data_IF_881029572421
#
_entry.id   IF_881029572421
#
_cell.length_a   1.000
_cell.length_b   1.000
_cell.length_c   1.000
_cell.angle_alpha   90.00
_cell.angle_beta   90.00
_cell.angle_gamma   90.00
#
_symmetry.space_group_name_H-M   'P 1'
#
loop_
_entity.id
_entity.type
_entity.pdbx_description
1 polymer ?
#
# COMPACT_ATOMS: atom_id res chain seq x y z
N UNK A 1 4.79 -8.87 -4.66
CA UNK A 1 4.24 -8.53 -3.29
C UNK A 1 5.43 -8.98 -1.97
N UNK A 2 5.81 -8.70 -1.03
CA UNK A 2 6.27 -9.22 -0.03
C UNK A 2 5.63 -10.33 0.71
N UNK A 3 5.57 -11.84 0.85
CA UNK A 3 4.96 -12.55 1.85
C UNK A 3 5.04 -12.12 3.29
N UNK A 4 3.95 -11.74 4.21
CA UNK A 4 3.94 -11.15 5.70
C UNK A 4 4.49 -12.86 6.11
N UNK A 5 4.65 -13.80 5.64
CA UNK A 5 5.07 -15.07 6.31
C UNK A 5 4.69 -16.22 5.01
N UNK A 6 5.47 -17.01 5.17
CA UNK A 6 5.72 -18.15 4.36
C UNK A 6 6.28 -19.69 5.13
N UNK A 7 5.34 -20.50 5.20
CA UNK A 7 6.29 -22.03 5.73
C UNK A 7 6.45 -22.52 4.86
N UNK A 8 7.95 -23.76 5.20
CA UNK A 8 8.69 -24.04 4.08
C UNK A 8 7.71 -25.19 3.67
N UNK A 9 7.88 -25.89 2.54
CA UNK A 9 7.45 -27.33 1.94
C UNK A 9 7.80 -28.51 2.70
N UNK A 10 6.59 -28.73 3.46
CA UNK A 10 7.18 -30.05 3.66
C UNK A 10 6.43 -30.97 3.49
N UNK A 11 7.00 -32.75 3.29
CA UNK A 11 6.31 -33.51 2.62
C UNK A 11 5.72 -34.31 4.22
N UNK A 12 4.65 -32.92 4.77
CA UNK A 12 3.65 -33.52 5.64
C UNK A 12 2.63 -33.34 5.73
N UNK A 13 1.66 -34.18 6.23
CA UNK A 13 0.23 -34.15 6.06
C UNK A 13 -0.37 -32.84 6.97
N UNK A 14 0.57 -31.98 7.36
CA UNK A 14 0.38 -30.65 8.47
C UNK A 14 1.18 -30.43 8.58
N UNK A 15 1.05 -28.33 7.85
CA UNK A 15 1.79 -27.49 8.13
C UNK A 15 1.65 -26.54 9.10
N UNK A 16 2.43 -25.84 10.09
CA UNK A 16 2.53 -24.82 11.19
C UNK A 16 2.93 -24.12 10.25
N UNK A 17 2.39 -22.57 10.73
CA UNK A 17 2.77 -21.56 10.53
C UNK A 17 2.23 -20.63 11.79
N UNK A 18 3.18 -19.89 12.01
CA UNK A 18 3.10 -19.04 13.24
C UNK A 18 4.14 -17.75 13.30
N UNK A 19 2.59 -16.82 12.99
CA UNK A 19 2.85 -15.60 12.92
C UNK A 19 3.41 -14.27 13.85
N UNK A 20 3.85 -13.50 14.06
CA UNK A 20 4.12 -12.76 15.68
C UNK A 20 4.25 -11.53 14.69
N UNK A 21 3.76 -10.60 15.41
CA UNK A 21 3.21 -9.02 15.34
C UNK A 21 3.33 -8.74 13.67
N UNK A 22 1.92 -9.35 13.11
CA UNK A 22 1.23 -9.49 11.94
C UNK A 22 0.28 -7.74 12.33
N UNK A 23 0.97 -6.81 11.27
CA UNK A 23 -0.02 -5.68 11.46
C UNK A 23 -1.17 -6.10 10.96
N UNK A 24 -2.62 -4.96 11.43
CA UNK A 24 -3.93 -4.87 11.20
C UNK A 24 -4.11 -4.91 10.28
N UNK A 25 -5.04 -5.66 9.43
CA UNK A 25 -4.98 -5.78 7.76
C UNK A 25 -5.70 -6.50 7.22
N UNK A 26 -5.48 -6.73 5.92
CA UNK A 26 -6.58 -7.55 5.23
C UNK A 26 -5.49 -8.57 4.48
N UNK A 27 -5.42 -9.77 4.30
CA UNK A 27 -4.59 -10.87 4.40
C UNK A 27 -4.88 -11.76 3.37
N UNK A 28 -4.39 -11.95 1.99
CA UNK A 28 -4.30 -13.49 1.66
C UNK A 28 -3.50 -14.56 2.04
N UNK A 29 -4.38 -16.03 2.30
CA UNK A 29 -3.90 -17.04 2.68
C UNK A 29 -4.12 -17.73 1.40
N UNK A 30 -2.56 -18.51 0.79
CA UNK A 30 -2.08 -19.20 -0.06
C UNK A 30 -2.13 -20.30 -0.02
N UNK A 31 -2.94 -21.41 0.28
CA UNK A 31 -2.51 -22.82 -0.07
C UNK A 31 -1.62 -23.60 -1.20
N UNK A 32 -0.98 -24.26 -0.53
CA UNK A 32 0.19 -24.61 -1.68
C UNK A 32 0.28 -26.07 -1.74
N UNK A 33 0.63 -26.72 -2.65
CA UNK A 33 0.92 -28.21 -2.37
C UNK A 33 2.78 -28.30 -2.52
N UNK A 34 3.22 -29.46 -2.07
CA UNK A 34 4.63 -29.88 -2.16
C UNK A 34 4.63 -30.21 -3.61
N UNK A 35 4.20 -30.89 -4.11
CA UNK A 35 4.50 -30.69 -5.49
C UNK A 35 3.99 -30.02 -6.81
N UNK A 36 4.56 -29.06 -7.50
CA UNK A 36 3.87 -28.30 -8.40
C UNK A 36 2.67 -29.21 -9.39
N UNK A 37 1.53 -28.08 -9.74
CA UNK A 37 0.42 -28.43 -10.47
C UNK A 37 -0.73 -29.82 -9.68
N UNK A 38 -0.22 -29.95 -8.32
CA UNK A 38 -1.02 -30.92 -8.02
C UNK A 38 -2.31 -30.10 -7.21
N UNK A 39 -3.47 -30.99 -7.17
CA UNK A 39 -4.87 -30.15 -6.84
C UNK A 39 -4.62 -31.03 -5.38
N UNK A 40 -5.62 -30.63 -4.42
CA UNK A 40 -5.80 -31.53 -3.75
C UNK A 40 -7.06 -30.74 -2.40
N UNK A 41 -7.85 -31.67 -1.46
CA UNK A 41 -8.31 -31.02 -0.51
C UNK A 41 -7.54 -30.67 0.96
N UNK A 42 -7.77 -29.67 1.56
CA UNK A 42 -6.99 -29.41 2.54
C UNK A 42 -8.03 -28.38 3.57
N UNK A 43 -7.71 -28.51 5.10
CA UNK A 43 -8.52 -27.66 6.31
C UNK A 43 -7.65 -26.59 6.74
N UNK A 44 -8.23 -25.57 6.80
CA UNK A 44 -7.19 -24.36 6.99
C UNK A 44 -7.65 -24.36 8.45
N UNK A 45 -6.82 -23.91 9.61
CA UNK A 45 -7.44 -23.93 11.03
C UNK A 45 -6.85 -22.58 11.37
N UNK A 46 -7.19 -21.44 11.81
CA UNK A 46 -6.59 -20.12 12.44
C UNK A 46 -6.52 -20.04 13.35
N UNK A 47 -5.90 -19.72 14.26
CA UNK A 47 -6.07 -19.44 15.86
C UNK A 47 -5.08 -18.02 15.57
N UNK A 48 -6.11 -17.29 16.58
CA UNK A 48 -5.77 -15.57 16.47
C UNK A 48 -6.46 -15.28 18.18
N UNK A 49 -5.58 -14.09 18.38
CA UNK A 49 -6.24 -13.76 19.57
C UNK A 49 -7.30 -12.10 19.53
N UNK A 50 -7.35 -12.11 18.48
CA UNK A 50 -8.39 -11.39 18.14
C UNK A 50 -9.68 -11.55 16.89
N UNK A 51 -10.33 -11.45 16.73
CA UNK A 51 -11.48 -11.60 15.59
C UNK A 51 -11.19 -11.21 14.58
N UNK A 52 -10.96 -12.59 13.72
CA UNK A 52 -10.88 -12.77 12.46
C UNK A 52 -11.84 -13.14 11.46
N UNK A 53 -12.25 -12.29 10.25
CA UNK A 53 -12.88 -13.10 9.51
C UNK A 53 -12.87 -13.49 8.20
N UNK A 54 -12.55 -15.20 8.27
CA UNK A 54 -12.14 -15.55 7.29
C UNK A 54 -13.15 -15.48 5.87
N UNK A 55 -12.58 -15.11 4.41
CA UNK A 55 -13.85 -15.44 3.27
C UNK A 55 -12.59 -16.12 2.65
N UNK A 56 -13.57 -16.61 1.88
CA UNK A 56 -13.00 -17.41 0.42
C UNK A 56 -13.07 -16.53 -0.87
N UNK A 57 -11.75 -16.06 -1.22
CA UNK A 57 -11.58 -15.68 -2.70
C UNK A 57 -12.11 -16.23 -3.46
N UNK A 58 -13.46 -15.76 -3.99
CA UNK A 58 -14.28 -16.27 -5.03
C UNK A 58 -13.96 -16.06 -6.05
N UNK A 59 -13.11 -14.42 -6.51
CA UNK A 59 -13.54 -13.21 -7.33
C UNK A 59 -11.87 -12.85 -7.34
N UNK A 60 -11.45 -13.58 -8.98
CA UNK A 60 -10.33 -13.12 -9.13
C UNK A 60 -9.68 -11.40 -9.69
N UNK A 61 -11.24 -10.91 -9.42
CA UNK A 61 -11.08 -9.51 -9.87
C UNK A 61 -12.45 -8.39 -8.89
N UNK A 62 -12.50 -7.43 -8.49
CA UNK A 62 -13.39 -6.83 -8.05
C UNK A 62 -15.20 -6.90 -9.19
N UNK A 63 -15.92 -7.46 -8.63
CA UNK A 63 -17.49 -7.34 -9.01
C UNK A 63 -17.62 -5.78 -9.58
N UNK A 64 -18.25 -5.93 -11.07
CA UNK A 64 -19.09 -4.62 -11.52
C UNK A 64 -19.75 -4.34 -10.73
N UNK A 65 -20.38 -2.97 -10.65
CA UNK A 65 -21.33 -2.45 -10.23
C UNK A 65 -22.84 -2.56 -11.11
N UNK A 66 -23.58 -2.48 -10.23
CA UNK A 66 -25.20 -2.61 -10.97
C UNK A 66 -25.27 -1.90 -12.31
N UNK A 67 -24.69 -1.52 -12.89
CA UNK A 67 -24.68 -0.79 -14.29
C UNK A 67 -23.59 -1.34 -15.20
N UNK A 68 -22.13 -1.69 -14.96
CA UNK A 68 -21.46 -1.78 -15.38
C UNK A 68 -20.69 -0.80 -15.35
N UNK A 69 -20.78 0.40 -14.97
CA UNK A 69 -19.77 1.71 -15.10
C UNK A 69 -18.70 2.13 -14.00
N UNK A 70 -18.32 1.03 -13.58
CA UNK A 70 -17.36 0.88 -13.12
C UNK A 70 -16.35 -0.10 -12.73
N UNK A 71 -15.91 -0.86 -13.54
CA UNK A 71 -14.64 -1.40 -13.94
C UNK A 71 -13.26 -0.76 -14.43
N UNK A 72 -12.09 -1.62 -13.07
CA UNK A 72 -11.36 -0.89 -12.97
C UNK A 72 -10.21 -0.86 -14.49
N UNK A 73 -9.71 0.13 -15.18
CA UNK A 73 -9.01 0.04 -16.34
C UNK A 73 -7.42 -0.23 -15.88
N UNK A 74 -7.28 -0.07 -15.24
CA UNK A 74 -5.80 0.04 -14.24
C UNK A 74 -5.45 -0.73 -13.14
N UNK A 75 -4.18 -0.76 -12.81
CA UNK A 75 -3.80 -0.79 -11.61
C UNK A 75 -2.49 0.29 -11.57
N UNK A 76 -2.43 0.92 -10.39
CA UNK A 76 -1.38 1.52 -9.68
C UNK A 76 -0.44 1.33 -8.57
N UNK A 77 -0.04 0.94 -8.21
CA UNK A 77 0.95 0.87 -7.43
C UNK A 77 1.82 1.94 -7.40
N UNK A 78 1.68 2.34 -5.58
CA UNK A 78 2.73 3.66 -5.00
C UNK A 78 3.36 3.17 -3.94
N UNK A 79 4.25 2.93 -3.42
CA UNK A 79 5.33 2.68 -2.79
C UNK A 79 5.84 3.88 -2.06
N UNK A 80 5.49 4.23 -0.93
CA UNK A 80 5.79 5.76 -0.20
C UNK A 80 7.07 5.49 0.68
N UNK A 81 8.68 5.60 0.05
CA UNK A 81 9.86 5.16 0.38
C UNK A 81 9.96 5.59 1.24
N UNK A 82 10.21 7.25 1.37
CA UNK A 82 11.03 8.30 2.26
C UNK A 82 10.96 9.97 2.11
N UNK A 83 11.50 10.36 2.76
CA UNK A 83 11.01 11.82 2.88
C UNK A 83 12.30 12.57 3.34
N UNK A 84 12.92 13.76 2.47
CA UNK A 84 14.46 14.15 2.90
C UNK A 84 13.88 15.19 3.17
N UNK A 85 14.38 15.58 5.07
CA UNK A 85 13.54 16.88 5.03
C UNK A 85 14.37 17.93 5.50
N UNK A 86 14.94 19.26 5.04
CA UNK A 86 15.50 20.25 5.14
C UNK A 86 15.27 20.98 6.54
N UNK A 87 14.66 20.29 7.73
CA UNK A 87 14.55 20.99 8.65
C UNK A 87 15.06 20.16 10.03
N UNK A 88 15.86 20.60 11.12
CA UNK A 88 16.36 20.28 12.26
C UNK A 88 15.58 20.09 13.25
N UNK A 89 14.30 19.76 13.33
CA UNK A 89 13.02 19.44 14.10
C UNK A 89 12.33 18.22 14.02
N UNK A 90 12.65 17.15 15.02
CA UNK A 90 11.90 16.05 14.83
C UNK A 90 10.43 16.20 14.57
N UNK A 91 10.21 15.31 14.02
CA UNK A 91 8.45 15.13 13.30
C UNK A 91 8.04 13.89 13.49
N UNK A 92 6.51 13.19 13.84
CA UNK A 92 6.42 12.43 14.03
C UNK A 92 5.51 12.13 12.39
N UNK A 93 6.02 12.31 11.12
CA UNK A 93 5.58 12.32 9.97
C UNK A 93 4.49 10.79 9.39
N UNK A 94 3.70 11.09 8.77
CA UNK A 94 2.67 10.63 7.84
C UNK A 94 2.29 11.11 6.68
N UNK A 95 2.29 10.09 5.03
CA UNK A 95 1.57 10.77 4.64
C UNK A 95 0.11 10.05 3.98
N UNK A 96 -0.54 11.34 3.55
CA UNK A 96 -1.81 10.63 2.75
C UNK A 96 -1.54 10.87 1.30
N UNK A 97 -2.32 10.06 0.87
CA UNK A 97 -1.86 9.54 -0.59
C UNK A 97 -3.80 9.47 -0.73
N UNK A 98 -4.12 10.64 -1.95
CA UNK A 98 -5.65 10.33 -2.51
C UNK A 98 -5.32 10.64 -3.68
N UNK A 99 -6.56 9.67 -4.42
CA UNK A 99 -6.94 9.24 -5.74
C UNK A 99 -8.39 9.19 -5.86
N UNK A 100 -9.36 10.60 -6.45
CA UNK A 100 -10.57 10.47 -6.55
C UNK A 100 -11.06 10.32 -5.28
N UNK A 101 -11.60 9.14 -5.10
CA UNK A 101 -12.59 8.86 -3.30
C UNK A 101 -11.27 8.11 -2.87
N UNK A 102 -10.62 7.16 -3.53
CA UNK A 102 -9.53 6.50 -2.62
C UNK A 102 -8.67 7.27 -2.12
N UNK A 103 -8.34 7.10 -0.60
CA UNK A 103 -7.52 7.97 0.47
C UNK A 103 -7.05 6.48 1.42
N UNK A 104 -5.59 6.93 1.44
CA UNK A 104 -4.63 5.69 1.83
C UNK A 104 -3.65 6.86 3.31
N UNK A 105 -3.44 6.03 3.58
CA UNK A 105 -2.88 6.71 5.30
C UNK A 105 -1.46 5.82 5.51
N UNK A 106 -0.24 6.36 5.12
CA UNK A 106 0.91 5.23 5.88
C UNK A 106 0.97 5.34 7.53
N UNK A 107 1.83 4.73 8.31
CA UNK A 107 2.27 4.71 9.34
C UNK A 107 2.64 6.03 10.05
N UNK A 108 2.68 6.25 11.05
CA UNK A 108 3.38 7.71 11.58
C UNK A 108 4.65 7.23 12.31
N UNK A 109 6.13 8.11 11.66
CA UNK A 109 7.39 8.05 11.75
C UNK A 109 7.60 8.77 12.42
N UNK A 110 8.70 8.54 13.49
CA UNK A 110 9.41 9.70 13.94
C UNK A 110 10.47 9.75 13.00
N UNK A 111 11.38 11.19 12.70
CA UNK A 111 12.19 11.08 11.99
C UNK A 111 12.53 13.04 12.47
N UNK A 112 13.76 13.16 11.63
CA UNK A 112 14.28 14.34 11.63
C UNK A 112 14.62 15.01 10.27
N UNK A 113 15.83 14.59 9.35
CA UNK A 113 16.21 14.97 8.41
C UNK A 113 15.85 13.51 7.31
N UNK A 114 15.48 12.57 7.87
CA UNK A 114 14.80 11.42 7.01
C UNK A 114 13.95 11.24 8.04
N UNK A 115 12.90 10.62 7.38
CA UNK A 115 11.88 9.91 7.49
C UNK A 115 11.38 8.58 6.30
N UNK A 116 11.25 7.39 6.46
CA UNK A 116 11.25 5.83 5.78
C UNK A 116 10.20 5.29 6.38
N UNK A 117 9.26 5.41 5.47
CA UNK A 117 8.18 4.29 5.20
C UNK A 117 8.86 2.91 4.72
N UNK A 118 8.56 2.94 3.43
CA UNK A 118 8.31 1.51 2.21
C UNK A 118 7.15 1.20 2.41
N UNK A 119 6.00 2.07 2.48
CA UNK A 119 4.53 1.54 2.28
C UNK A 119 4.01 1.26 1.41
N UNK A 120 3.53 0.36 0.90
CA UNK A 120 2.82 0.48 -0.58
C UNK A 120 1.28 -0.09 -0.73
N UNK A 121 0.82 0.89 -1.25
CA UNK A 121 -0.36 1.20 -1.78
C UNK A 121 -0.70 0.86 -2.93
N UNK A 122 -2.16 -0.12 -3.27
CA UNK A 122 -2.92 -0.57 -4.53
C UNK A 122 -4.10 0.26 -4.91
N UNK A 123 -4.33 1.03 -6.25
CA UNK A 123 -5.24 1.56 -6.64
C UNK A 123 -5.48 1.50 -7.84
N UNK A 124 -7.11 0.93 -8.31
CA UNK A 124 -7.98 0.83 -9.28
C UNK A 124 -8.38 1.90 -9.89
N UNK A 125 -7.95 1.90 -10.96
CA UNK A 125 -8.78 3.34 -11.74
C UNK A 125 -9.16 3.32 -12.75
N UNK A 126 -9.67 4.31 -13.14
CA UNK A 126 -10.45 4.56 -14.07
C UNK A 126 -10.08 5.38 -15.27
N UNK A 127 -10.54 5.62 -16.23
CA UNK A 127 -9.91 6.17 -18.00
C UNK A 127 -9.31 7.30 -17.25
N UNK A 128 -10.68 7.86 -16.74
CA UNK A 128 -9.70 9.53 -16.59
C UNK A 128 -9.07 9.95 -14.96
N UNK A 129 -9.04 9.16 -14.37
CA UNK A 129 -8.44 9.10 -12.82
C UNK A 129 -6.43 8.96 -13.20
N UNK A 130 -5.74 10.25 -13.27
CA UNK A 130 -4.37 10.00 -13.68
C UNK A 130 -3.71 10.96 -12.54
N UNK A 131 -4.35 11.74 -11.67
CA UNK A 131 -3.77 13.00 -10.83
C UNK A 131 -4.12 11.54 -9.62
N UNK A 132 -2.63 11.90 -8.33
CA UNK A 132 -2.49 11.78 -7.36
C UNK A 132 -2.22 13.05 -6.42
N UNK A 133 -2.96 13.13 -5.30
CA UNK A 133 -2.93 14.05 -4.32
C UNK A 133 -1.81 13.51 -3.30
N UNK A 134 -0.91 14.01 -3.26
CA UNK A 134 0.34 13.44 -1.32
C UNK A 134 -0.16 14.69 -0.41
N UNK A 135 0.10 14.18 0.57
CA UNK A 135 -0.04 14.99 2.07
C UNK A 135 0.67 14.61 3.16
N UNK A 136 1.62 15.47 3.26
CA UNK A 136 2.62 15.45 4.34
C UNK A 136 2.41 15.85 5.52
N UNK A 137 1.92 14.96 6.78
CA UNK A 137 1.25 15.68 7.87
C UNK A 137 2.59 15.16 9.01
N UNK A 138 2.27 15.89 10.16
CA UNK A 138 2.82 16.13 11.29
C UNK A 138 1.67 15.80 12.20
N UNK A 139 2.16 14.41 12.98
CA UNK A 139 1.08 13.87 13.98
C UNK A 139 1.34 14.52 15.17
N UNK A 140 0.57 15.11 16.01
CA UNK A 140 1.09 15.57 16.99
C UNK A 140 -0.01 15.16 18.13
N UNK A 141 0.42 14.32 18.96
CA UNK A 141 -0.08 13.59 19.86
C UNK A 141 -1.08 14.82 21.05
N UNK A 142 -0.32 16.15 21.58
CA UNK A 142 -1.24 16.64 22.50
C UNK A 142 -1.99 17.99 21.91
N UNK A 143 -2.00 17.55 20.29
CA UNK A 143 -2.25 19.15 19.37
C UNK A 143 -3.30 18.21 18.22
N UNK A 144 -4.01 19.15 17.50
CA UNK A 144 -4.40 18.93 16.32
C UNK A 144 -2.57 18.48 14.85
N UNK A 145 -3.11 17.70 14.29
CA UNK A 145 -2.12 17.38 13.20
C UNK A 145 -1.66 18.71 12.62
N UNK A 146 -0.87 18.83 11.96
CA UNK A 146 -0.25 19.73 11.07
C UNK A 146 0.03 19.00 9.72
N UNK A 147 -0.69 19.66 8.63
CA UNK A 147 -0.12 19.72 7.13
C UNK A 147 1.33 20.35 7.30
N UNK A 148 2.27 19.64 6.42
CA UNK A 148 3.64 20.45 6.27
C UNK A 148 3.38 20.38 5.11
N UNK A 149 2.95 20.09 4.36
CA UNK A 149 3.32 19.71 2.42
C UNK A 149 2.00 18.71 1.88
N UNK A 150 1.46 19.40 0.71
CA UNK A 150 0.36 19.15 -0.49
C UNK A 150 1.16 19.20 -2.02
N UNK A 151 1.25 18.06 -2.44
CA UNK A 151 1.52 18.15 -3.92
C UNK A 151 1.26 17.32 -4.81
N UNK A 152 1.13 17.27 -5.71
CA UNK A 152 0.22 16.71 -6.93
C UNK A 152 1.21 15.70 -7.84
N UNK A 153 0.76 14.34 -8.22
CA UNK A 153 1.07 13.96 -9.53
C UNK A 153 0.96 13.07 -10.08
N UNK A 154 1.38 13.22 -11.89
CA UNK A 154 0.53 11.88 -13.11
C UNK A 154 1.22 10.82 -12.67
N UNK A 155 0.39 9.86 -12.39
CA UNK A 155 0.80 8.69 -12.33
C UNK A 155 0.27 7.95 -13.97
N UNK A 156 0.60 7.83 -15.21
CA UNK A 156 0.23 7.56 -16.03
C UNK A 156 0.65 6.49 -16.40
N UNK A 157 -0.08 5.65 -17.07
CA UNK A 157 -0.32 4.29 -17.39
C UNK A 157 1.14 4.14 -18.43
N UNK A 158 2.07 3.58 -17.66
CA UNK A 158 3.00 3.71 -19.38
C UNK A 158 3.46 2.09 -18.97
N UNK A 159 3.09 1.26 -18.05
CA UNK A 159 3.55 -0.29 -17.75
C UNK A 159 4.71 -0.32 -17.21
N UNK A 160 5.11 0.38 -16.58
CA UNK A 160 6.50 0.57 -16.00
C UNK A 160 6.73 0.89 -14.69
N UNK A 161 7.63 0.54 -14.05
CA UNK A 161 8.09 0.57 -12.62
C UNK A 161 9.01 2.24 -12.85
N UNK A 162 8.83 3.09 -12.12
CA UNK A 162 9.51 4.59 -12.06
C UNK A 162 9.57 5.18 -11.00
N UNK A 163 10.85 5.48 -10.49
CA UNK A 163 11.20 6.39 -9.04
C UNK A 163 10.80 7.64 -9.53
N UNK A 164 9.96 8.37 -8.48
CA UNK A 164 9.57 10.05 -8.78
C UNK A 164 10.69 10.15 -7.33
N UNK A 165 10.94 11.65 -7.27
CA UNK A 165 11.38 12.56 -5.94
C UNK A 165 10.34 13.63 -6.34
N UNK A 166 9.13 13.26 -5.43
CA UNK A 166 8.37 14.76 -5.53
C UNK A 166 9.18 16.09 -4.56
N UNK A 167 8.91 17.48 -5.22
CA UNK A 167 9.36 18.27 -4.45
C UNK A 167 8.62 18.68 -2.90
N UNK A 168 8.69 18.72 -1.72
CA UNK A 168 7.96 19.36 -0.52
C UNK A 168 8.26 20.42 -0.28
N UNK A 169 6.77 21.38 -0.86
CA UNK A 169 7.02 22.67 -0.18
C UNK A 169 5.81 23.19 0.69
N UNK A 170 6.32 24.23 1.85
CA UNK A 170 5.33 24.34 2.70
C UNK A 170 4.55 25.61 2.20
N UNK A 171 3.21 25.90 2.41
CA UNK A 171 2.41 26.87 2.39
C UNK A 171 2.71 28.15 2.05
N UNK A 172 4.20 28.88 2.00
CA UNK A 172 4.65 29.85 2.07
C UNK A 172 5.36 29.83 0.55
N UNK A 173 5.61 28.70 0.38
CA UNK A 173 6.93 28.49 -1.05
C UNK A 173 8.13 27.99 -0.76
N UNK A 174 8.61 28.10 0.69
CA UNK A 174 9.84 27.26 1.13
C UNK A 174 9.69 25.85 0.95
N UNK A 175 10.55 24.98 0.79
CA UNK A 175 11.38 24.04 0.47
C UNK A 175 11.36 23.34 1.38
N UNK A 176 10.37 22.17 1.81
CA UNK A 176 10.72 21.53 3.04
C UNK A 176 11.57 20.04 2.70
N UNK A 177 12.28 20.22 1.04
CA UNK A 177 12.84 18.85 0.79
C UNK A 177 12.30 18.03 -0.01
N UNK A 178 12.74 16.77 -0.47
CA UNK A 178 11.46 15.96 -1.53
C UNK A 178 11.28 14.32 -0.76
N UNK A 179 10.56 14.15 -1.40
CA UNK A 179 9.77 12.92 -1.09
C UNK A 179 9.77 11.74 -2.32
N UNK A 180 10.62 10.57 -1.95
CA UNK A 180 11.17 9.79 -3.18
C UNK A 180 9.63 8.73 -2.61
N UNK A 181 9.43 8.51 -4.22
CA UNK A 181 8.11 7.27 -4.11
C UNK A 181 8.53 6.59 -5.46
N UNK A 182 8.33 5.45 -5.47
CA UNK A 182 8.02 4.17 -6.32
C UNK A 182 6.62 4.37 -6.98
N UNK A 183 6.30 4.12 -8.56
CA UNK A 183 4.97 4.37 -8.82
C UNK A 183 5.10 3.49 -9.97
N UNK A 184 4.26 2.01 -10.38
CA UNK A 184 4.41 1.12 -11.15
C UNK A 184 2.82 1.32 -11.64
N UNK A 185 2.18 1.82 -13.47
CA UNK A 185 1.00 1.69 -13.16
C UNK A 185 0.70 0.89 -14.54
N UNK A 186 -0.32 0.22 -14.86
CA UNK A 186 -0.41 -1.21 -15.65
C UNK A 186 -1.58 -0.92 -16.48
N UNK A 187 -2.03 -1.03 -17.36
CA UNK A 187 -2.92 -0.63 -17.99
C UNK A 187 -3.72 -2.33 -17.82
N UNK A 188 -3.30 -3.41 -17.17
CA UNK A 188 -3.90 -4.98 -17.15
C UNK A 188 -4.24 -4.97 -15.49
N UNK A 189 -5.60 -4.68 -15.24
CA UNK A 189 -5.87 -4.83 -13.90
C UNK A 189 -5.24 -6.24 -12.99
N UNK A 190 -5.34 -7.22 -13.61
CA UNK A 190 -4.87 -8.19 -13.18
C UNK A 190 -3.06 -8.63 -12.99
N UNK A 191 -2.20 -7.48 -13.61
CA UNK A 191 -0.70 -7.38 -13.35
C UNK A 191 -0.69 -7.03 -11.89
N UNK A 192 -0.46 -8.11 -10.89
CA UNK A 192 -0.08 -8.06 -9.41
C UNK A 192 1.47 -8.62 -9.48
#
# INVERSE_FOLDING_TARGET
>A
MAAVGTSDYASARSVFLHLRDVPIGRYIAVPTTYAPREQTTFMLRIYSDHKVEPRVLTKHAPSKGLFGCRQPISVTRITIIEAFLEQEKEVNAYCILECGRTKVRTSSVKGRNLVSWDEQFVFHRGPYITEFTLELWNDCLMARDQMMSKTSFDARIDNDTREINLKLDDFYGKSLGYLKLIVAAFDDPMYL
#
